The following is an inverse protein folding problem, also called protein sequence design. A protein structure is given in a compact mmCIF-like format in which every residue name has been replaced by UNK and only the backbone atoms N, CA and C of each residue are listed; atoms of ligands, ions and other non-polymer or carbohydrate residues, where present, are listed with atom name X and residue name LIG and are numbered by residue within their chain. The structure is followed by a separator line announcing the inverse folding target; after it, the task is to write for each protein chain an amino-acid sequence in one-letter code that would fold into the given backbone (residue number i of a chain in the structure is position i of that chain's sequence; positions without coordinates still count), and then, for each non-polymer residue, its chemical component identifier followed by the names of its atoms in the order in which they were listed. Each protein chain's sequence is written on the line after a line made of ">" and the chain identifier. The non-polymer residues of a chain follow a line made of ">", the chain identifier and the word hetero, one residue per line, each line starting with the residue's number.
data_IF_725481817121
#
_entry.id   IF_725481817121
#
_cell.length_a   1.000
_cell.length_b   1.000
_cell.length_c   1.000
_cell.angle_alpha   90.00
_cell.angle_beta   90.00
_cell.angle_gamma   90.00
#
_symmetry.space_group_name_H-M   'P 1'
#
loop_
_entity.id
_entity.type
_entity.pdbx_description
1 polymer ?
#
# COMPACT_ATOMS: atom_id res chain seq x y z
N UNK A 1 11.80 -21.25 -5.18
CA UNK A 1 10.70 -22.11 -4.61
C UNK A 1 9.18 -21.00 -4.24
N UNK A 2 8.47 -21.00 -5.21
CA UNK A 2 7.28 -20.06 -4.52
C UNK A 2 6.14 -20.56 -3.88
N UNK A 3 5.87 -20.20 -3.22
CA UNK A 3 4.82 -20.26 -1.88
C UNK A 3 3.62 -20.00 -2.90
N UNK A 4 2.83 -21.00 -3.24
CA UNK A 4 0.97 -20.45 -3.46
C UNK A 4 0.37 -20.65 -1.88
N UNK A 5 0.07 -19.70 -2.06
CA UNK A 5 -1.20 -19.50 -1.21
C UNK A 5 -2.71 -19.45 -1.68
N UNK A 6 -3.41 -20.44 -1.40
CA UNK A 6 -4.75 -21.01 -2.26
C UNK A 6 -5.65 -19.98 -1.68
N UNK A 7 -6.12 -19.21 -2.40
CA UNK A 7 -7.14 -18.59 -2.04
C UNK A 7 -8.18 -19.05 -3.17
N UNK A 8 -9.67 -19.18 -2.83
CA UNK A 8 -10.57 -20.13 -3.63
C UNK A 8 -11.08 -18.81 -4.98
N UNK A 9 -11.12 -19.12 -5.78
CA UNK A 9 -12.01 -19.12 -6.47
C UNK A 9 -11.88 -17.43 -7.75
N UNK A 10 -10.59 -16.76 -8.04
CA UNK A 10 -10.21 -16.24 -9.04
C UNK A 10 -8.34 -16.43 -9.10
N UNK A 11 -7.90 -16.76 -10.33
CA UNK A 11 -6.85 -17.01 -10.68
C UNK A 11 -6.72 -15.54 -10.91
N UNK A 12 -6.22 -14.53 -10.17
CA UNK A 12 -5.33 -13.42 -10.70
C UNK A 12 -4.25 -13.84 -10.35
N UNK A 13 -3.02 -14.37 -11.44
CA UNK A 13 -1.95 -14.35 -11.51
C UNK A 13 -1.63 -12.77 -11.53
N UNK A 14 -1.59 -11.66 -10.46
CA UNK A 14 -0.90 -10.63 -10.79
C UNK A 14 0.62 -11.37 -10.98
N UNK A 15 1.36 -11.85 -12.32
CA UNK A 15 2.59 -12.12 -12.72
C UNK A 15 3.57 -10.61 -12.01
N UNK A 16 4.02 -10.85 -10.65
CA UNK A 16 4.62 -9.63 -10.74
C UNK A 16 5.83 -9.33 -11.99
N UNK A 17 5.54 -7.94 -12.38
CA UNK A 17 6.20 -7.76 -13.52
C UNK A 17 7.79 -7.25 -13.01
N UNK A 18 9.25 -8.48 -13.47
CA UNK A 18 10.37 -7.83 -13.07
C UNK A 18 10.96 -6.97 -13.76
N UNK A 19 11.19 -5.95 -13.84
CA UNK A 19 12.39 -5.16 -14.85
C UNK A 19 13.63 -5.05 -14.22
N UNK A 20 14.51 -5.36 -15.72
CA UNK A 20 16.36 -4.88 -15.40
C UNK A 20 15.99 -3.59 -15.45
N UNK A 21 16.96 -3.01 -14.95
CA UNK A 21 17.74 -1.73 -15.12
C UNK A 21 18.61 -1.36 -15.22
N UNK A 22 19.38 -0.94 -16.42
CA UNK A 22 21.20 -0.70 -16.58
C UNK A 22 21.28 1.07 -16.35
N UNK A 23 22.27 1.19 -15.16
CA UNK A 23 23.22 2.10 -15.20
C UNK A 23 24.46 2.40 -14.70
N UNK A 24 25.23 3.59 -15.04
CA UNK A 24 26.51 3.41 -15.54
C UNK A 24 27.35 2.93 -14.31
N UNK A 25 26.66 3.45 -13.27
CA UNK A 25 27.19 3.44 -11.78
C UNK A 25 26.38 1.96 -11.10
N UNK A 26 26.17 0.76 -11.52
CA UNK A 26 25.84 0.21 -10.85
C UNK A 26 25.57 -0.63 -9.31
N UNK A 27 26.84 0.16 -9.18
CA UNK A 27 27.12 -0.65 -7.33
C UNK A 27 26.86 0.68 -6.65
N UNK A 28 26.13 1.98 -7.06
CA UNK A 28 25.64 2.65 -6.39
C UNK A 28 24.19 2.94 -6.69
N UNK A 29 23.39 2.07 -7.35
CA UNK A 29 22.25 2.14 -8.03
C UNK A 29 21.68 1.47 -6.93
N UNK A 30 21.70 0.19 -6.35
CA UNK A 30 20.84 -0.56 -5.08
C UNK A 30 20.88 1.02 -4.09
N UNK A 31 21.97 1.03 -3.44
CA UNK A 31 21.60 1.76 -2.55
C UNK A 31 20.54 2.99 -2.63
N UNK A 32 20.76 3.60 -3.82
CA UNK A 32 20.14 4.40 -4.41
C UNK A 32 18.40 4.06 -4.04
N UNK A 33 18.06 2.69 -4.42
CA UNK A 33 16.84 2.31 -4.59
C UNK A 33 16.17 1.79 -3.71
N UNK A 34 17.09 1.39 -2.57
CA UNK A 34 16.63 1.29 -0.94
C UNK A 34 16.56 2.09 -0.87
N UNK A 35 17.41 3.36 -0.38
CA UNK A 35 16.74 4.70 0.35
C UNK A 35 15.44 5.28 -0.06
N UNK A 36 15.63 4.91 -1.30
CA UNK A 36 13.78 5.59 -1.95
C UNK A 36 12.81 4.68 -1.20
N UNK A 37 12.91 3.41 -1.62
CA UNK A 37 11.89 2.49 -1.00
C UNK A 37 11.59 3.40 0.20
N UNK A 38 12.39 3.24 0.88
CA UNK A 38 12.61 3.26 2.08
C UNK A 38 11.86 4.78 3.08
N UNK A 39 12.28 5.77 1.94
CA UNK A 39 11.51 6.69 2.09
C UNK A 39 9.89 7.15 2.04
N UNK A 40 9.55 6.08 0.62
CA UNK A 40 8.41 6.08 -0.01
C UNK A 40 7.57 5.25 1.04
N UNK A 41 8.10 4.29 1.70
CA UNK A 41 7.16 3.49 2.69
C UNK A 41 6.97 4.31 4.08
N UNK A 42 7.89 5.21 4.33
CA UNK A 42 7.58 5.70 5.16
C UNK A 42 6.71 6.74 5.62
N UNK A 43 6.66 7.39 4.22
CA UNK A 43 5.49 8.74 3.79
C UNK A 43 4.40 7.56 4.01
N UNK A 44 4.33 6.54 3.24
CA UNK A 44 3.02 5.42 3.31
C UNK A 44 2.92 4.89 4.55
N UNK A 45 3.14 4.86 5.48
CA UNK A 45 2.98 4.67 6.82
C UNK A 45 2.56 5.70 7.56
N UNK A 46 3.23 7.02 7.79
CA UNK A 46 2.57 7.93 8.11
C UNK A 46 1.09 8.53 7.49
N UNK A 47 1.07 8.83 6.19
CA UNK A 47 -0.46 8.72 5.67
C UNK A 47 -1.55 7.70 6.60
N UNK A 48 -0.78 6.27 6.06
CA UNK A 48 -2.15 5.57 6.88
C UNK A 48 -2.03 5.21 8.18
N UNK A 49 -1.59 6.09 9.20
CA UNK A 49 -1.10 6.05 10.70
C UNK A 49 -2.17 7.23 10.71
N UNK A 50 -2.75 7.86 9.80
CA UNK A 50 -3.26 9.09 9.72
C UNK A 50 -4.97 9.02 9.32
N UNK A 51 -5.12 7.30 8.62
CA UNK A 51 -6.58 6.95 8.19
C UNK A 51 -7.41 6.05 9.32
N UNK A 52 -8.25 6.74 10.06
CA UNK A 52 -9.37 5.59 10.42
C UNK A 52 -10.25 5.52 9.95
N UNK A 53 -10.56 4.35 9.80
CA UNK A 53 -11.44 3.21 9.07
C UNK A 53 -12.70 2.94 10.19
N UNK A 54 -13.50 3.77 9.44
CA UNK A 54 -15.07 3.44 9.67
C UNK A 54 -15.70 2.34 8.94
N UNK A 55 -16.46 1.42 9.90
CA UNK A 55 -17.29 0.57 9.32
C UNK A 55 -18.61 0.65 9.04
N UNK A 56 -19.03 0.57 7.91
CA UNK A 56 -20.24 0.95 8.02
C UNK A 56 -21.22 -0.43 7.27
N UNK A 57 -22.45 -0.50 7.84
CA UNK A 57 -23.52 -1.63 6.88
C UNK A 57 -24.24 -1.11 5.76
N UNK A 58 -23.79 -1.55 4.06
CA UNK A 58 -24.81 -1.34 3.19
C UNK A 58 -26.20 -1.53 3.03
N UNK A 59 -27.06 -0.64 3.07
CA UNK A 59 -28.30 -0.89 2.99
C UNK A 59 -28.84 -1.66 2.44
N UNK A 60 -30.09 -2.40 2.98
CA UNK A 60 -30.26 -3.69 1.77
C UNK A 60 -29.52 -4.74 1.45
N UNK A 61 -28.37 -4.95 2.05
CA UNK A 61 -27.34 -5.88 1.73
C UNK A 61 -26.70 -6.45 3.23
N UNK A 62 -25.89 -7.77 3.52
CA UNK A 62 -25.40 -8.48 4.18
C UNK A 62 -24.02 -7.87 4.20
N UNK A 63 -23.86 -6.69 3.95
CA UNK A 63 -22.15 -6.46 3.44
C UNK A 63 -21.66 -5.39 4.27
N UNK A 64 -20.34 -5.57 4.75
CA UNK A 64 -19.85 -4.04 5.64
C UNK A 64 -18.84 -3.69 4.78
N UNK A 65 -18.80 -1.95 4.66
CA UNK A 65 -17.58 -1.74 3.35
C UNK A 65 -16.49 -0.78 5.20
N UNK A 66 -15.66 -1.27 5.10
CA UNK A 66 -14.68 -0.12 5.60
C UNK A 66 -14.45 1.07 4.96
N UNK A 67 -14.66 2.90 5.35
CA UNK A 67 -14.50 3.58 4.87
C UNK A 67 -13.35 4.72 5.51
N UNK A 68 -12.41 4.79 4.42
CA UNK A 68 -11.53 5.79 5.28
C UNK A 68 -11.79 7.15 5.82
N UNK A 69 -11.77 7.40 6.78
CA UNK A 69 -12.08 8.76 7.95
C UNK A 69 -10.73 9.44 7.84
N UNK A 70 -10.73 10.27 7.55
CA UNK A 70 -9.05 11.00 7.48
C UNK A 70 -9.57 11.59 9.44
N UNK A 71 -8.17 11.25 10.03
CA UNK A 71 -7.30 11.80 10.84
C UNK A 71 -7.39 13.31 11.14
N UNK A 72 -7.74 14.22 10.35
CA UNK A 72 -8.23 15.94 10.30
C UNK A 72 -8.34 16.27 12.05
N UNK A 73 -7.65 16.69 12.37
CA UNK A 73 -8.36 17.72 13.37
C UNK A 73 -7.99 19.21 12.81
N UNK A 74 -9.76 18.94 12.75
CA UNK A 74 -10.54 20.12 12.07
C UNK A 74 -10.07 21.26 13.28
N UNK A 75 -9.41 21.42 13.79
CA UNK A 75 -9.23 22.51 14.75
C UNK A 75 -7.79 23.47 14.57
N UNK A 76 -7.10 23.11 13.44
CA UNK A 76 -6.33 24.31 12.60
C UNK A 76 -7.16 25.20 12.71
N UNK A 77 -8.06 26.16 13.38
CA UNK A 77 -9.09 26.99 14.11
C UNK A 77 -8.00 28.31 14.57
N UNK A 78 -7.33 28.66 14.11
CA UNK A 78 -6.41 30.27 14.25
C UNK A 78 -7.09 30.76 12.81
#
# INVERSE_FOLDING_TARGET
>A
MSGCALIKGHRVFSVLRSYSLEHECGDELLPLLLAHRDVVNRILEELWSHIEWKKRKLPGKKQWRLLPKYKVDIHSGE
#
